data_IF_781519687278
#
_entry.id   IF_781519687278
#
_cell.length_a   1.000
_cell.length_b   1.000
_cell.length_c   1.000
_cell.angle_alpha   90.00
_cell.angle_beta   90.00
_cell.angle_gamma   90.00
#
_symmetry.space_group_name_H-M   'P 1'
#
loop_
_entity.id
_entity.type
_entity.pdbx_description
1 polymer ?
#
# COMPACT_ATOMS: atom_id res chain seq x y z
N UNK A 1 4.01 34.26 -7.14
CA UNK A 1 4.40 35.11 -5.52
C UNK A 1 4.35 34.22 -4.73
N UNK A 2 6.07 33.79 -4.36
CA UNK A 2 6.57 32.08 -3.92
C UNK A 2 7.04 32.98 -2.32
N UNK A 3 6.05 32.05 -1.49
CA UNK A 3 6.21 32.44 0.05
C UNK A 3 7.68 32.37 0.55
N UNK A 4 8.05 33.27 1.13
CA UNK A 4 9.19 33.32 1.65
C UNK A 4 9.24 32.01 2.70
N UNK A 5 10.58 31.48 2.38
CA UNK A 5 10.45 30.70 3.77
C UNK A 5 11.26 31.10 5.20
N UNK A 6 10.72 31.08 6.47
CA UNK A 6 11.38 31.87 7.35
C UNK A 6 12.77 31.49 7.41
N UNK A 7 13.75 32.75 8.19
CA UNK A 7 14.91 32.16 7.98
C UNK A 7 15.39 30.86 9.23
N UNK A 8 16.51 30.13 9.07
CA UNK A 8 16.39 29.33 10.14
C UNK A 8 17.04 30.15 11.51
N UNK A 9 16.60 29.73 12.48
CA UNK A 9 17.10 30.52 13.66
C UNK A 9 18.28 30.23 13.63
N UNK A 10 18.91 31.42 14.30
CA UNK A 10 20.65 31.20 14.28
C UNK A 10 20.76 30.01 15.87
N UNK A 11 21.68 29.30 15.24
CA UNK A 11 22.13 27.71 16.12
C UNK A 11 21.00 26.94 16.12
N UNK A 12 20.05 26.29 14.87
CA UNK A 12 19.77 25.98 14.27
C UNK A 12 20.67 24.78 13.41
N UNK A 13 21.32 23.33 14.03
CA UNK A 13 22.15 23.18 13.26
C UNK A 13 20.61 21.53 12.24
N UNK A 14 20.49 21.66 10.86
CA UNK A 14 19.90 21.17 10.30
C UNK A 14 20.11 19.17 10.13
N UNK A 15 21.16 19.16 10.75
CA UNK A 15 21.45 17.56 10.51
C UNK A 15 21.43 17.32 12.33
N UNK A 16 21.09 17.75 13.12
CA UNK A 16 21.17 17.43 14.44
C UNK A 16 19.54 16.96 14.50
N UNK A 17 19.39 16.18 14.84
CA UNK A 17 17.84 15.74 15.23
C UNK A 17 17.05 16.81 16.72
N UNK A 18 16.47 16.94 16.92
CA UNK A 18 16.03 17.37 17.91
C UNK A 18 15.49 16.57 19.15
N UNK A 19 15.95 16.23 20.35
CA UNK A 19 15.76 15.40 21.30
C UNK A 19 14.15 15.36 21.22
N UNK A 20 13.44 14.16 20.47
CA UNK A 20 12.37 13.77 20.18
C UNK A 20 11.37 13.68 21.78
N UNK A 21 12.63 13.46 23.01
CA UNK A 21 11.80 13.36 24.29
C UNK A 21 11.67 14.10 25.35
N UNK A 22 11.96 15.39 24.76
CA UNK A 22 11.40 16.77 25.87
C UNK A 22 10.34 17.06 25.53
N UNK A 23 9.40 17.77 26.31
CA UNK A 23 7.74 18.28 26.74
C UNK A 23 7.54 18.67 25.65
N UNK A 24 7.91 19.13 25.12
CA UNK A 24 7.42 20.17 23.63
C UNK A 24 6.78 19.37 22.77
N UNK A 25 7.88 18.43 22.68
CA UNK A 25 7.70 17.43 21.56
C UNK A 25 6.39 16.18 21.89
N UNK A 26 6.56 15.47 22.89
CA UNK A 26 5.47 14.84 24.02
C UNK A 26 4.04 15.20 23.30
N UNK A 27 3.76 16.72 24.16
CA UNK A 27 2.68 17.44 23.51
C UNK A 27 2.18 17.17 22.00
N UNK A 28 3.15 17.51 21.02
CA UNK A 28 3.14 17.21 19.69
C UNK A 28 2.67 15.90 19.21
N UNK A 29 3.24 14.67 19.90
CA UNK A 29 3.23 13.49 19.68
C UNK A 29 1.48 13.33 20.08
N UNK A 30 1.11 13.41 21.48
CA UNK A 30 -0.06 13.04 22.02
C UNK A 30 -0.99 13.84 21.31
N UNK A 31 -1.22 14.77 20.66
CA UNK A 31 -2.31 15.68 19.96
C UNK A 31 -2.40 15.58 18.46
N UNK A 32 -1.60 14.54 17.81
CA UNK A 32 -1.48 14.34 16.87
C UNK A 32 -2.70 12.69 16.26
N UNK A 33 -3.33 12.92 15.39
CA UNK A 33 -4.80 11.82 15.14
C UNK A 33 -3.94 11.15 14.68
N UNK A 34 -3.08 9.84 14.80
CA UNK A 34 -2.72 8.68 14.43
C UNK A 34 -3.60 8.26 13.51
N UNK A 35 -3.93 8.21 12.25
CA UNK A 35 -4.07 7.61 11.06
C UNK A 35 -3.16 6.28 10.73
N UNK A 36 -3.18 5.55 11.03
CA UNK A 36 -2.89 4.15 11.03
C UNK A 36 -3.24 3.48 9.62
N UNK A 37 -2.40 4.08 8.48
CA UNK A 37 -2.42 3.79 7.36
C UNK A 37 -3.95 2.85 6.14
N UNK A 38 -3.81 2.18 5.34
CA UNK A 38 -4.71 1.86 4.84
C UNK A 38 -5.75 0.91 5.35
N UNK A 39 -7.00 0.85 5.81
CA UNK A 39 -7.42 -0.10 6.53
C UNK A 39 -7.52 -1.19 6.17
N UNK A 40 -7.36 -2.17 7.37
CA UNK A 40 -7.41 -3.84 6.83
C UNK A 40 -8.49 -3.95 5.87
N UNK A 41 -8.22 -4.79 4.38
CA UNK A 41 -9.23 -4.93 4.15
C UNK A 41 -9.41 -6.60 4.67
N UNK A 42 -10.85 -6.69 5.00
CA UNK A 42 -11.25 -7.64 5.58
C UNK A 42 -11.20 -9.20 4.36
N UNK A 43 -10.91 -9.13 3.02
CA UNK A 43 -10.15 -10.17 2.94
C UNK A 43 -9.43 -9.83 1.72
N UNK A 44 -8.49 -10.57 2.07
CA UNK A 44 -6.88 -10.40 1.63
C UNK A 44 -6.83 -11.34 0.10
N UNK A 45 -6.45 -10.97 -0.58
CA UNK A 45 -5.93 -11.82 -1.94
C UNK A 45 -4.82 -12.83 -1.25
N UNK A 46 -4.45 -13.97 -1.35
CA UNK A 46 -3.92 -14.72 -0.77
C UNK A 46 -2.25 -14.81 -2.13
N UNK A 47 -1.58 -14.40 -2.01
CA UNK A 47 -0.48 -15.19 -2.86
C UNK A 47 0.03 -16.62 -2.19
N UNK A 48 -0.26 -17.64 -3.69
CA UNK A 48 -0.11 -18.84 -3.51
C UNK A 48 0.55 -19.51 -5.04
N UNK A 49 1.26 -20.31 -4.90
CA UNK A 49 2.08 -20.72 -6.27
C UNK A 49 1.41 -22.15 -6.09
N UNK A 50 0.46 -21.82 -7.60
CA UNK A 50 0.02 -22.68 -8.16
C UNK A 50 0.66 -23.04 -9.50
N UNK A 51 0.87 -24.41 -9.76
CA UNK A 51 0.98 -24.83 -11.58
C UNK A 51 0.61 -25.03 -11.86
N UNK A 52 0.17 -24.42 -13.15
CA UNK A 52 -1.35 -24.55 -14.38
C UNK A 52 -0.22 -24.99 -15.92
N UNK A 53 -1.36 -25.28 -16.64
CA UNK A 53 -0.76 -25.73 -18.24
C UNK A 53 -0.05 -24.45 -18.69
N UNK A 54 1.20 -24.40 -19.53
CA UNK A 54 1.69 -23.82 -20.20
C UNK A 54 0.73 -23.00 -21.24
N UNK A 55 -0.37 -23.55 -22.06
CA UNK A 55 -0.81 -22.93 -22.89
C UNK A 55 -2.30 -22.04 -22.44
N UNK A 56 -2.63 -22.58 -20.90
CA UNK A 56 -3.67 -21.90 -20.28
C UNK A 56 -2.89 -20.43 -20.26
N UNK A 57 -1.83 -20.38 -19.36
CA UNK A 57 -1.11 -19.50 -19.31
C UNK A 57 -0.87 -18.53 -20.54
N UNK A 58 0.03 -19.49 -21.98
CA UNK A 58 -0.45 -18.21 -23.33
C UNK A 58 -1.23 -17.89 -23.36
N UNK A 59 -2.23 -18.28 -23.30
CA UNK A 59 -3.67 -17.56 -24.07
C UNK A 59 -4.16 -16.22 -23.07
N UNK A 60 -4.51 -16.76 -21.36
CA UNK A 60 -4.49 -15.27 -20.96
C UNK A 60 -3.30 -14.26 -20.91
N UNK A 61 -2.09 -15.04 -21.46
CA UNK A 61 -1.19 -13.59 -21.42
C UNK A 61 -1.23 -13.25 -23.13
N UNK A 62 -1.68 -13.10 -23.57
CA UNK A 62 -1.83 -12.90 -25.11
C UNK A 62 -2.71 -12.05 -25.10
N UNK A 63 -3.77 -11.76 -24.20
CA UNK A 63 -4.92 -10.82 -24.08
C UNK A 63 -4.31 -9.64 -23.50
N UNK A 64 -3.04 -9.38 -23.16
CA UNK A 64 -2.20 -8.24 -22.56
C UNK A 64 -2.64 -8.00 -21.00
N UNK A 65 -2.11 -6.81 -20.74
CA UNK A 65 -2.05 -6.42 -19.19
C UNK A 65 -3.46 -7.02 -18.45
N UNK A 66 -3.25 -6.90 -17.26
CA UNK A 66 -4.40 -8.08 -16.30
C UNK A 66 -4.86 -9.61 -16.69
N UNK A 67 -3.84 -10.20 -16.89
CA UNK A 67 -4.12 -11.68 -17.51
C UNK A 67 -4.31 -11.83 -16.18
N UNK A 68 -3.50 -12.29 -14.90
CA UNK A 68 -3.67 -12.29 -13.89
C UNK A 68 -5.27 -12.39 -13.10
N UNK A 69 -5.85 -10.83 -13.27
CA UNK A 69 -7.12 -10.72 -12.52
C UNK A 69 -8.08 -11.40 -13.66
N UNK A 70 -7.71 -11.51 -15.19
CA UNK A 70 -9.04 -12.33 -15.63
C UNK A 70 -8.63 -14.01 -15.00
N UNK A 71 -7.73 -14.37 -14.97
CA UNK A 71 -7.84 -15.56 -14.76
C UNK A 71 -8.29 -15.96 -13.42
N UNK A 72 -8.37 -15.19 -12.22
CA UNK A 72 -9.04 -14.98 -11.11
C UNK A 72 -10.72 -15.10 -11.37
N UNK A 73 -10.68 -14.20 -12.39
CA UNK A 73 -12.12 -13.90 -12.55
C UNK A 73 -12.81 -15.55 -13.27
N UNK A 74 -12.23 -16.07 -14.28
CA UNK A 74 -12.62 -17.35 -14.64
C UNK A 74 -12.55 -18.57 -13.62
N UNK A 75 -11.68 -18.43 -13.06
CA UNK A 75 -11.71 -19.62 -11.67
C UNK A 75 -13.01 -19.14 -10.83
N UNK A 76 -13.32 -18.10 -10.13
CA UNK A 76 -14.71 -17.61 -9.31
C UNK A 76 -15.95 -17.77 -10.31
N UNK A 77 -16.05 -17.94 -11.39
CA UNK A 77 -17.01 -18.34 -12.62
C UNK A 77 -17.61 -19.24 -12.64
N UNK A 78 -16.16 -20.46 -12.85
CA UNK A 78 -16.42 -21.52 -12.99
C UNK A 78 -16.58 -22.25 -11.34
N UNK A 79 -16.60 -21.76 -10.22
CA UNK A 79 -16.63 -22.26 -8.60
C UNK A 79 -17.96 -21.85 -8.58
N UNK A 80 -18.76 -20.61 -9.13
CA UNK A 80 -20.20 -20.46 -9.28
C UNK A 80 -21.07 -21.64 -9.98
N UNK A 81 -20.37 -21.63 -11.27
CA UNK A 81 -21.31 -22.12 -11.86
C UNK A 81 -21.45 -23.95 -11.54
N UNK A 82 -20.48 -24.55 -11.23
CA UNK A 82 -19.89 -25.73 -10.45
C UNK A 82 -21.21 -25.89 -8.58
N UNK A 83 -21.59 -24.87 -7.96
CA UNK A 83 -22.30 -24.56 -6.87
C UNK A 83 -23.38 -25.09 -7.41
N UNK A 84 -24.45 -24.65 -8.45
CA UNK A 84 -25.57 -24.48 -8.89
C UNK A 84 -25.41 -26.11 -8.80
#
# INVERSE_FOLDING_TARGET
>A
MTANRPPIPPGFDPNEAPDLSTPEWREKFATVKVRRGRPRAESRKVSTTIRLDADVIAEFRAGGEGWQSRINKALKEWLERKRV
#
